data_IF_417893083604
#
_entry.id   IF_417893083604
#
_cell.length_a   1.000
_cell.length_b   1.000
_cell.length_c   1.000
_cell.angle_alpha   90.00
_cell.angle_beta   90.00
_cell.angle_gamma   90.00
#
_symmetry.space_group_name_H-M   'P 1'
#
loop_
_entity.id
_entity.type
_entity.pdbx_description
1 polymer ?
#
# COMPACT_ATOMS: atom_id res chain seq x y z
N UNK A 1 0.81 9.30 30.32
CA UNK A 1 1.23 8.33 29.62
C UNK A 1 1.02 7.80 28.31
N UNK A 2 2.11 7.62 27.33
CA UNK A 2 0.81 7.32 26.01
C UNK A 2 2.27 6.63 25.54
N UNK A 3 1.75 5.73 24.27
CA UNK A 3 3.00 5.26 23.35
C UNK A 3 2.16 5.18 21.89
N UNK A 4 2.97 6.79 20.81
CA UNK A 4 2.16 7.07 19.46
C UNK A 4 3.18 7.22 18.56
N UNK A 5 2.21 7.30 17.12
CA UNK A 5 3.47 7.26 16.27
C UNK A 5 3.55 8.93 15.95
N UNK A 6 4.93 9.06 15.90
CA UNK A 6 4.94 11.04 14.49
C UNK A 6 4.68 10.83 13.77
N UNK A 7 3.45 11.74 13.53
CA UNK A 7 3.40 12.16 11.86
C UNK A 7 4.67 13.19 11.10
N UNK A 8 4.27 14.54 12.51
CA UNK A 8 5.20 15.22 11.94
C UNK A 8 4.88 16.14 13.32
N UNK A 9 6.39 17.05 13.36
CA UNK A 9 6.58 18.16 14.35
C UNK A 9 7.01 19.71 13.63
N UNK A 10 6.40 20.76 13.77
CA UNK A 10 6.51 21.98 13.13
C UNK A 10 6.66 22.82 14.59
N UNK A 11 7.25 23.34 14.19
CA UNK A 11 7.92 24.96 15.21
C UNK A 11 7.31 26.24 15.11
N UNK A 12 6.34 26.28 16.23
CA UNK A 12 5.53 27.96 15.71
C UNK A 12 6.12 29.11 16.38
N UNK A 13 5.92 30.21 16.16
CA UNK A 13 5.87 31.26 16.68
C UNK A 13 4.50 31.90 17.56
N UNK A 14 4.63 31.75 19.06
CA UNK A 14 3.69 32.31 19.72
C UNK A 14 3.68 33.79 20.00
N UNK A 15 2.70 34.42 21.06
CA UNK A 15 2.63 35.83 21.00
C UNK A 15 4.00 36.03 22.14
N UNK A 16 3.95 34.81 23.11
CA UNK A 16 5.15 34.75 24.31
C UNK A 16 6.13 33.90 24.52
N UNK A 17 5.83 33.18 23.70
CA UNK A 17 7.39 32.06 23.36
C UNK A 17 7.04 31.15 22.20
N UNK A 18 8.00 29.83 21.89
CA UNK A 18 7.69 28.95 20.69
C UNK A 18 6.85 28.04 21.35
N UNK A 19 6.17 27.25 20.39
CA UNK A 19 5.80 25.72 20.86
C UNK A 19 5.66 25.37 19.56
N UNK A 20 5.58 23.89 19.72
CA UNK A 20 5.48 23.19 18.40
C UNK A 20 4.24 22.77 18.44
N UNK A 21 3.60 22.44 17.38
CA UNK A 21 2.53 21.30 16.97
C UNK A 21 2.95 20.02 16.83
N UNK A 22 2.99 18.93 17.36
CA UNK A 22 3.33 17.56 17.03
C UNK A 22 1.95 16.85 16.85
N UNK A 23 2.11 16.15 15.45
CA UNK A 23 0.66 15.54 15.19
C UNK A 23 1.31 13.77 15.46
N UNK A 24 0.71 13.28 16.34
CA UNK A 24 0.66 12.10 16.89
C UNK A 24 -0.78 11.14 16.42
N UNK A 25 -0.43 9.93 16.13
CA UNK A 25 -1.43 9.15 16.38
C UNK A 25 -1.11 8.05 16.70
N UNK A 26 -2.20 7.30 16.92
CA UNK A 26 -2.45 5.66 17.34
C UNK A 26 -3.01 4.44 16.55
N UNK A 27 -3.67 3.34 16.63
CA UNK A 27 -4.53 2.79 15.32
C UNK A 27 -5.89 3.25 15.50
N UNK A 28 -6.50 4.06 16.66
CA UNK A 28 -7.55 4.94 16.89
C UNK A 28 -7.75 6.06 15.93
N UNK A 29 -6.45 6.80 15.53
CA UNK A 29 -6.76 7.79 14.80
C UNK A 29 -5.44 8.56 15.41
N UNK A 30 -5.64 10.06 14.48
CA UNK A 30 -4.71 11.15 14.64
C UNK A 30 -4.96 12.87 15.63
N UNK A 31 -3.65 12.88 16.38
CA UNK A 31 -4.44 14.34 17.40
C UNK A 31 -2.89 15.01 17.10
N UNK A 32 -2.83 16.46 16.75
CA UNK A 32 -2.14 17.52 17.41
C UNK A 32 -2.15 17.93 18.68
N UNK A 33 -1.22 17.23 19.24
CA UNK A 33 -0.47 17.85 20.17
C UNK A 33 0.53 19.12 20.44
N UNK A 34 0.53 19.45 21.59
CA UNK A 34 1.49 20.88 21.29
C UNK A 34 2.80 20.95 22.81
N UNK A 35 3.79 20.65 22.41
CA UNK A 35 5.09 21.26 22.78
C UNK A 35 5.60 22.59 23.30
N UNK A 36 5.82 22.88 24.47
CA UNK A 36 6.29 24.49 25.01
C UNK A 36 7.66 24.66 24.69
N UNK A 37 8.25 25.66 24.24
CA UNK A 37 9.70 25.70 24.18
C UNK A 37 10.18 25.16 25.06
N UNK A 38 9.98 25.72 26.91
CA UNK A 38 10.70 24.99 27.83
C UNK A 38 10.75 23.60 27.96
N UNK A 39 9.67 22.87 27.26
CA UNK A 39 10.26 21.17 26.88
C UNK A 39 10.84 20.60 25.84
N UNK A 40 11.18 21.76 24.97
CA UNK A 40 12.41 21.56 23.64
C UNK A 40 13.44 20.76 24.34
N UNK A 41 14.24 19.55 23.56
CA UNK A 41 15.23 19.28 23.71
C UNK A 41 16.64 19.57 22.09
N UNK A 42 15.96 19.77 21.66
CA UNK A 42 16.46 20.04 20.07
C UNK A 42 16.88 19.20 19.24
N UNK A 43 16.13 17.59 19.51
CA UNK A 43 16.36 16.33 18.97
C UNK A 43 14.76 16.06 18.38
N UNK A 44 13.97 16.77 18.39
CA UNK A 44 12.58 16.02 18.39
C UNK A 44 12.03 16.17 16.72
N UNK A 45 13.00 16.60 16.06
CA UNK A 45 12.68 16.71 14.59
C UNK A 45 13.31 15.11 13.59
N UNK A 46 14.18 14.43 14.95
CA UNK A 46 14.97 12.94 14.84
C UNK A 46 13.51 11.57 15.10
N UNK A 47 12.63 12.54 16.20
CA UNK A 47 11.91 11.48 16.23
C UNK A 47 10.33 11.26 15.35
N UNK A 48 10.44 12.47 14.40
CA UNK A 48 9.22 12.27 12.92
C UNK A 48 9.43 10.79 12.05
N UNK A 49 8.45 10.04 11.96
CA UNK A 49 8.26 9.28 11.33
C UNK A 49 8.79 7.41 12.97
N UNK A 50 8.87 7.82 13.70
CA UNK A 50 9.36 6.69 15.20
C UNK A 50 8.25 6.73 15.86
N UNK A 51 8.16 5.60 16.54
CA UNK A 51 7.23 5.45 17.68
C UNK A 51 7.71 5.84 19.02
N UNK A 52 7.07 6.59 19.66
CA UNK A 52 7.75 7.34 20.97
C UNK A 52 7.01 7.32 21.80
N UNK A 53 7.80 7.19 23.27
CA UNK A 53 6.78 7.15 24.44
C UNK A 53 6.85 9.06 24.72
N UNK A 54 5.19 9.43 24.99
CA UNK A 54 4.73 10.62 25.24
C UNK A 54 4.57 10.90 26.63
N UNK A 55 4.82 11.53 27.75
CA UNK A 55 4.77 12.19 28.99
C UNK A 55 4.03 13.30 28.78
N UNK A 56 2.63 13.57 29.34
CA UNK A 56 2.06 14.98 29.10
C UNK A 56 0.90 15.32 29.71
N UNK A 57 0.26 16.46 29.81
CA UNK A 57 -1.17 16.61 30.58
C UNK A 57 -2.48 17.42 29.58
N UNK A 58 -3.12 16.06 29.68
CA UNK A 58 -4.54 16.27 29.07
C UNK A 58 -5.09 17.82 29.66
N UNK A 59 -5.49 18.68 28.66
CA UNK A 59 -6.23 19.74 29.24
C UNK A 59 -6.85 19.87 28.29
N UNK A 60 -8.01 21.11 29.07
CA UNK A 60 -9.24 21.52 27.86
C UNK A 60 -9.81 22.81 27.22
N UNK A 61 -9.36 23.00 26.24
CA UNK A 61 -9.06 24.43 25.38
C UNK A 61 -10.77 24.60 24.82
N UNK A 62 -11.50 25.62 25.10
CA UNK A 62 -12.59 25.92 24.47
C UNK A 62 -13.58 24.64 24.28
N UNK A 63 -13.68 23.63 24.93
CA UNK A 63 -14.15 22.53 25.43
C UNK A 63 -13.32 21.15 24.66
N UNK A 64 -12.53 21.26 23.87
CA UNK A 64 -11.91 20.62 22.48
C UNK A 64 -10.50 19.87 23.42
N UNK A 65 -10.43 18.64 23.94
CA UNK A 65 -9.49 18.20 24.64
C UNK A 65 -7.92 18.90 23.71
N UNK A 66 -6.78 18.71 24.86
CA UNK A 66 -5.99 19.50 24.49
C UNK A 66 -4.65 18.70 24.95
N UNK A 67 -3.70 17.87 24.48
CA UNK A 67 -2.41 17.31 25.11
C UNK A 67 -1.14 18.47 24.68
N UNK A 68 -0.68 18.43 25.96
CA UNK A 68 0.12 19.28 26.39
C UNK A 68 1.46 18.41 26.54
N UNK A 69 2.42 18.13 25.55
CA UNK A 69 3.80 17.36 25.55
C UNK A 69 4.86 18.06 26.57
N UNK A 70 5.17 17.00 27.71
CA UNK A 70 6.03 17.65 28.71
C UNK A 70 7.93 16.63 28.38
N UNK A 71 7.70 15.02 27.89
CA UNK A 71 8.65 14.69 27.19
C UNK A 71 8.04 13.47 26.08
N UNK A 72 9.31 13.53 25.04
CA UNK A 72 8.98 12.96 24.50
C UNK A 72 10.54 12.19 23.40
N UNK A 73 10.59 10.89 23.46
CA UNK A 73 11.76 10.24 23.70
C UNK A 73 10.90 8.35 22.57
N UNK A 74 11.90 8.24 22.08
CA UNK A 74 11.76 6.92 21.32
C UNK A 74 11.36 5.43 22.46
N UNK A 75 10.72 4.97 21.76
CA UNK A 75 10.17 3.90 22.64
C UNK A 75 11.01 2.48 22.11
N UNK A 76 11.26 2.04 23.88
CA UNK A 76 12.16 0.77 23.38
C UNK A 76 11.04 -0.29 22.52
N UNK A 77 11.59 -1.20 21.58
CA UNK A 77 11.23 -2.33 21.22
C UNK A 77 10.71 -3.36 22.34
N UNK A 78 9.19 -3.98 21.92
CA UNK A 78 9.19 -5.04 23.08
C UNK A 78 7.90 -3.94 23.83
N UNK A 79 8.12 -2.62 24.26
CA UNK A 79 7.42 -2.29 25.13
C UNK A 79 5.70 -2.03 24.35
N UNK A 80 5.37 -2.04 23.10
CA UNK A 80 4.19 -1.95 22.41
C UNK A 80 3.64 -2.95 21.59
N UNK A 81 2.82 -3.06 21.50
CA UNK A 81 2.03 -4.17 20.21
C UNK A 81 2.00 -2.72 19.15
N UNK A 82 2.45 -3.48 18.02
CA UNK A 82 2.85 -2.31 16.57
C UNK A 82 1.19 -2.02 16.31
N UNK A 83 0.36 -3.19 16.42
CA UNK A 83 -1.25 -3.27 15.78
C UNK A 83 -2.15 -1.78 16.71
N UNK A 84 -1.54 -1.63 18.26
CA UNK A 84 -2.05 -0.58 18.96
C UNK A 84 -1.89 0.40 18.19
N UNK A 85 -0.72 1.06 17.65
CA UNK A 85 -0.04 1.99 17.16
C UNK A 85 -0.50 2.56 15.88
N UNK A 86 -0.37 1.47 14.87
CA UNK A 86 -0.39 1.38 13.24
C UNK A 86 -1.54 0.68 12.99
N UNK A 87 -2.53 1.22 11.88
CA UNK A 87 -3.53 0.14 11.40
C UNK A 87 -2.84 -0.90 10.73
N UNK A 88 -3.14 -2.16 11.51
CA UNK A 88 -2.30 -3.26 10.68
C UNK A 88 -3.66 -4.18 10.14
N UNK A 89 -3.29 -5.08 8.75
CA UNK A 89 -4.36 -6.29 8.53
C UNK A 89 -4.01 -7.27 9.24
N UNK A 90 -5.25 -7.68 10.03
CA UNK A 90 -5.38 -8.51 11.09
C UNK A 90 -4.46 -10.29 10.70
N UNK A 91 -3.72 -11.04 11.32
CA UNK A 91 -3.34 -12.07 11.18
C UNK A 91 -4.30 -13.39 10.30
N UNK A 92 -5.43 -13.50 10.82
CA UNK A 92 -6.53 -13.99 10.45
C UNK A 92 -6.98 -13.87 9.02
N UNK A 93 -6.84 -12.44 9.08
CA UNK A 93 -7.02 -11.93 7.03
C UNK A 93 -5.93 -11.92 6.38
N UNK A 94 -4.86 -11.67 7.02
CA UNK A 94 -3.44 -11.94 6.27
C UNK A 94 -3.16 -13.54 5.69
N UNK A 95 -3.88 -14.58 6.78
CA UNK A 95 -3.34 -15.97 6.13
C UNK A 95 -4.76 -16.31 4.96
N UNK A 96 -6.18 -15.38 5.34
CA UNK A 96 -6.76 -16.00 4.27
C UNK A 96 -6.73 -15.37 2.88
N UNK A 97 -5.90 -13.98 2.66
CA UNK A 97 -5.64 -13.17 1.85
C UNK A 97 -4.30 -13.93 0.82
N UNK A 98 -3.38 -14.65 1.92
CA UNK A 98 -2.13 -15.40 1.13
C UNK A 98 -3.12 -16.38 0.46
N UNK A 99 -3.60 -17.42 1.16
CA UNK A 99 -4.52 -18.33 0.29
C UNK A 99 -5.17 -18.12 -0.53
N UNK A 100 -5.82 -16.85 -0.88
CA UNK A 100 -6.53 -16.52 -1.87
C UNK A 100 -5.27 -16.25 -3.50
N UNK A 101 -4.55 -15.28 -2.48
CA UNK A 101 -3.39 -15.06 -3.45
C UNK A 101 -2.33 -16.45 -4.04
N UNK A 102 -2.28 -17.53 -3.75
CA UNK A 102 -1.72 -18.31 -4.10
C UNK A 102 -2.97 -19.60 -4.65
N UNK A 103 -4.03 -19.54 -4.88
CA UNK A 103 -4.82 -20.03 -5.86
C UNK A 103 -4.83 -19.00 -7.06
N UNK A 104 -4.78 -18.15 -6.91
CA UNK A 104 -4.95 -17.02 -7.98
C UNK A 104 -3.02 -17.64 -8.97
N UNK A 105 -1.82 -17.09 -8.28
CA UNK A 105 -0.69 -18.13 -8.97
C UNK A 105 -0.99 -19.77 -9.81
N UNK A 106 -1.41 -20.28 -8.37
CA UNK A 106 -2.16 -22.12 -8.89
C UNK A 106 -2.73 -21.78 -10.57
N UNK A 107 -3.98 -20.96 -10.70
CA UNK A 107 -4.99 -20.47 -11.72
C UNK A 107 -4.00 -20.52 -12.64
N UNK A 108 -3.00 -19.69 -12.96
CA UNK A 108 -2.44 -19.84 -13.98
C UNK A 108 -1.68 -20.79 -15.11
N UNK A 109 -1.99 -20.99 -16.39
CA UNK A 109 -1.86 -21.73 -17.17
C UNK A 109 -0.40 -22.20 -17.51
N UNK A 110 -0.16 -21.26 -17.88
CA UNK A 110 1.88 -20.79 -18.36
C UNK A 110 2.48 -21.13 -17.67
N UNK A 111 3.14 -21.94 -17.39
CA UNK A 111 4.43 -22.49 -16.84
C UNK A 111 5.67 -21.33 -16.24
N UNK A 112 5.80 -20.54 -17.81
CA UNK A 112 6.32 -19.58 -17.34
C UNK A 112 6.48 -18.46 -16.74
N UNK A 113 5.21 -17.63 -16.72
CA UNK A 113 4.56 -16.73 -16.55
C UNK A 113 4.34 -17.63 -14.81
N UNK A 114 3.82 -18.29 -14.41
CA UNK A 114 3.44 -19.14 -13.21
C UNK A 114 4.94 -18.76 -12.39
N UNK A 115 5.71 -19.54 -12.72
CA UNK A 115 7.28 -19.56 -12.42
C UNK A 115 7.85 -18.22 -11.96
N UNK A 116 7.51 -16.82 -12.93
CA UNK A 116 8.17 -15.76 -12.62
C UNK A 116 7.55 -15.06 -11.45
N UNK A 117 6.34 -15.03 -11.77
CA UNK A 117 5.23 -14.91 -10.29
C UNK A 117 5.28 -15.43 -9.17
N UNK A 118 5.31 -16.59 -9.38
CA UNK A 118 5.74 -17.33 -7.55
C UNK A 118 7.17 -16.91 -7.44
N UNK A 119 8.27 -16.75 -8.34
CA UNK A 119 9.63 -16.47 -7.69
C UNK A 119 9.40 -15.12 -7.14
N UNK A 120 8.86 -14.33 -7.92
CA UNK A 120 8.77 -12.72 -7.02
C UNK A 120 7.66 -12.17 -5.77
N UNK A 121 6.79 -13.17 -6.00
CA UNK A 121 5.87 -12.96 -4.81
C UNK A 121 6.68 -13.55 -3.78
N UNK A 122 7.36 -14.89 -3.66
CA UNK A 122 8.53 -15.74 -2.41
C UNK A 122 9.96 -14.56 -2.26
N UNK A 123 10.17 -13.78 -3.11
CA UNK A 123 11.34 -12.79 -3.05
C UNK A 123 10.82 -11.90 -1.91
N UNK A 124 9.92 -11.58 -2.51
CA UNK A 124 9.09 -10.16 -2.10
C UNK A 124 7.75 -10.22 -0.85
N UNK A 125 7.92 -11.69 -0.33
CA UNK A 125 6.20 -11.94 0.77
C UNK A 125 6.80 -10.73 2.09
N UNK A 126 7.78 -10.78 2.50
CA UNK A 126 7.93 -10.01 3.66
C UNK A 126 7.07 -8.70 3.49
N UNK A 127 7.70 -7.95 2.37
CA UNK A 127 6.63 -7.04 1.69
C UNK A 127 6.01 -6.36 1.41
N UNK A 128 5.64 -7.43 0.86
CA UNK A 128 4.05 -7.72 0.81
C UNK A 128 3.53 -7.34 2.02
N UNK A 129 3.33 -7.98 3.12
CA UNK A 129 2.58 -8.26 4.15
C UNK A 129 2.60 -6.92 4.86
N UNK A 130 4.02 -5.80 4.76
CA UNK A 130 4.30 -5.27 5.87
C UNK A 130 4.26 -3.39 4.91
N UNK A 131 4.20 -3.69 3.98
CA UNK A 131 4.09 -1.72 3.00
C UNK A 131 2.55 -2.03 2.70
N UNK A 132 2.41 -0.67 3.01
CA UNK A 132 0.85 -0.28 2.71
C UNK A 132 0.55 -0.05 0.94
N UNK A 133 -0.37 0.17 0.47
CA UNK A 133 -0.69 0.35 -1.02
C UNK A 133 -0.29 1.38 -1.61
N UNK A 134 -0.86 2.67 -0.23
CA UNK A 134 -0.72 3.85 -0.39
C UNK A 134 0.05 4.68 0.75
N UNK A 135 1.01 5.41 0.95
CA UNK A 135 1.29 6.16 1.92
C UNK A 135 0.05 7.05 2.34
N UNK A 136 -0.56 7.88 1.97
CA UNK A 136 -1.81 8.56 2.21
C UNK A 136 -3.05 8.57 1.44
N UNK A 137 -2.93 7.32 0.47
CA UNK A 137 -4.34 7.44 -0.03
C UNK A 137 -4.88 5.80 0.25
N UNK A 138 -5.48 5.67 -0.65
CA UNK A 138 -6.22 3.72 -0.21
C UNK A 138 -5.00 2.79 0.39
N UNK A 139 -5.72 2.04 0.90
CA UNK A 139 -4.60 0.80 2.24
C UNK A 139 -3.94 1.39 2.19
N UNK A 140 -3.60 2.64 3.05
CA UNK A 140 -2.61 2.90 3.63
C UNK A 140 -2.44 2.58 5.34
N UNK A 141 -1.77 1.30 4.92
CA UNK A 141 -2.14 0.41 6.35
C UNK A 141 -0.93 -0.48 5.87
N UNK A 142 -0.37 -0.93 7.43
CA UNK A 142 0.34 -2.21 7.56
C UNK A 142 -0.32 -3.08 6.91
N UNK A 143 0.19 -4.05 5.28
CA UNK A 143 -0.45 -5.58 4.84
C UNK A 143 -1.11 -4.82 3.78
N UNK A 144 -1.69 -3.39 3.56
CA UNK A 144 -2.61 -2.52 2.50
C UNK A 144 -2.32 -3.04 1.23
N UNK A 145 -0.93 -3.50 0.85
CA UNK A 145 -0.51 -4.17 -0.10
C UNK A 145 -0.60 -5.06 -0.92
N UNK A 146 -0.90 -6.17 0.01
CA UNK A 146 -1.56 -7.44 -0.18
C UNK A 146 -2.62 -7.70 -0.20
N UNK A 147 -4.04 -6.37 0.30
CA UNK A 147 -5.04 -6.36 0.34
C UNK A 147 -5.57 -5.71 -0.88
N UNK A 148 -4.77 -4.49 -1.34
CA UNK A 148 -5.06 -4.27 -2.89
C UNK A 148 -4.46 -5.15 -4.04
N UNK A 149 -3.69 -5.94 -4.12
CA UNK A 149 -3.14 -7.03 -4.81
C UNK A 149 -4.09 -8.05 -5.01
N UNK A 150 -4.57 -8.34 -4.06
CA UNK A 150 -5.82 -9.60 -4.13
C UNK A 150 -7.41 -9.15 -4.75
N UNK A 151 -7.38 -7.62 -4.03
CA UNK A 151 -8.39 -7.08 -4.34
C UNK A 151 -8.68 -6.80 -6.04
N UNK A 152 -7.90 -5.99 -6.68
CA UNK A 152 -7.43 -5.92 -8.04
C UNK A 152 -7.57 -6.98 -8.75
N UNK A 153 -6.76 -8.34 -8.08
CA UNK A 153 -6.56 -9.64 -9.00
C UNK A 153 -7.97 -10.13 -9.07
N UNK A 154 -8.75 -10.07 -7.94
CA UNK A 154 -10.40 -10.41 -7.54
C UNK A 154 -11.57 -9.91 -8.43
N UNK A 155 -11.13 -8.56 -8.55
CA UNK A 155 -12.21 -7.96 -9.96
C UNK A 155 -11.78 -8.11 -11.28
N UNK A 156 -10.34 -8.22 -11.56
CA UNK A 156 -9.97 -8.45 -13.09
C UNK A 156 -10.59 -9.84 -12.89
N UNK A 157 -10.47 -10.73 -12.29
CA UNK A 157 -10.82 -12.18 -12.58
C UNK A 157 -12.65 -12.45 -12.59
N UNK A 158 -13.14 -11.18 -11.67
CA UNK A 158 -14.67 -11.23 -11.83
C UNK A 158 -15.12 -10.53 -13.24
N UNK A 159 -14.46 -9.52 -14.16
CA UNK A 159 -14.62 -9.19 -15.70
C UNK A 159 -14.44 -10.60 -16.21
N UNK A 160 -13.30 -11.30 -15.91
CA UNK A 160 -12.83 -12.29 -16.90
C UNK A 160 -13.74 -13.96 -17.09
N UNK A 161 -14.43 -13.85 -15.77
CA UNK A 161 -16.06 -14.78 -15.65
C UNK A 161 -17.12 -13.91 -16.44
N UNK A 162 -17.32 -13.36 -16.41
CA UNK A 162 -17.87 -12.35 -16.95
C UNK A 162 -18.07 -12.34 -18.37
N UNK A 163 -16.73 -12.04 -18.80
CA UNK A 163 -16.78 -11.68 -20.48
C UNK A 163 -17.24 -12.88 -21.03
N UNK A 164 -16.55 -14.10 -20.72
CA UNK A 164 -16.76 -15.52 -21.09
C UNK A 164 -18.33 -15.73 -21.18
N UNK A 165 -19.40 -15.20 -19.99
CA UNK A 165 -20.46 -15.50 -20.14
C UNK A 165 -21.29 -14.54 -20.79
N UNK A 166 -20.71 -13.55 -21.37
CA UNK A 166 -21.51 -12.72 -22.63
C UNK A 166 -20.89 -12.72 -23.93
N UNK A 167 -19.80 -13.38 -24.21
CA UNK A 167 -19.07 -13.69 -25.68
C UNK A 167 -19.96 -14.05 -26.57
N UNK A 168 -20.41 -15.13 -26.09
CA UNK A 168 -21.19 -15.44 -27.47
C UNK A 168 -22.56 -14.46 -28.16
N UNK A 169 -22.65 -13.43 -27.76
CA UNK A 169 -23.81 -12.57 -27.98
C UNK A 169 -22.96 -11.42 -28.50
N UNK A 170 -21.60 -11.12 -28.77
CA UNK A 170 -21.13 -10.17 -28.99
C UNK A 170 -20.96 -10.62 -30.70
N UNK A 171 -20.86 -9.54 -31.54
CA UNK A 171 -20.26 -9.98 -32.77
C UNK A 171 -19.12 -10.00 -33.11
N UNK A 172 -18.27 -9.46 -32.23
CA UNK A 172 -16.59 -9.53 -31.93
C UNK A 172 -16.18 -9.96 -30.79
N UNK A 173 -15.71 -11.06 -30.52
CA UNK A 173 -15.14 -12.16 -29.31
C UNK A 173 -13.66 -11.60 -29.70
N UNK A 174 -12.83 -11.38 -28.87
CA UNK A 174 -11.68 -11.03 -28.52
C UNK A 174 -10.97 -12.01 -27.74
N UNK A 175 -10.03 -12.98 -28.21
CA UNK A 175 -9.40 -13.83 -27.24
C UNK A 175 -8.71 -13.14 -26.25
N UNK A 176 -8.98 -12.88 -24.97
CA UNK A 176 -8.33 -12.02 -23.84
C UNK A 176 -7.95 -13.83 -23.05
N UNK A 177 -6.52 -13.03 -23.02
CA UNK A 177 -5.50 -14.08 -22.27
C UNK A 177 -5.61 -13.82 -20.72
N UNK A 178 -6.52 -15.22 -19.97
CA UNK A 178 -6.58 -14.74 -18.66
C UNK A 178 -5.33 -15.05 -18.17
N UNK A 179 -4.23 -15.67 -18.55
CA UNK A 179 -2.80 -15.95 -17.67
C UNK A 179 -2.14 -14.32 -17.79
N UNK A 180 -1.90 -13.45 -18.62
CA UNK A 180 -1.95 -12.31 -18.78
C UNK A 180 -2.23 -11.29 -17.75
N UNK A 181 -3.69 -11.47 -17.77
CA UNK A 181 -4.65 -10.62 -16.68
C UNK A 181 -4.61 -10.73 -15.38
N UNK A 182 -4.53 -12.14 -15.10
CA UNK A 182 -4.19 -12.69 -13.87
C UNK A 182 -2.87 -12.32 -13.27
N UNK A 183 -2.03 -12.86 -13.82
CA UNK A 183 -0.37 -12.23 -13.62
C UNK A 183 -0.19 -10.88 -13.64
N UNK A 184 -0.59 -9.84 -14.77
CA UNK A 184 -0.35 -8.39 -14.75
C UNK A 184 -1.16 -7.84 -13.10
N UNK A 185 -2.40 -8.28 -12.96
CA UNK A 185 -3.28 -7.94 -11.76
C UNK A 185 -2.25 -8.39 -10.41
N UNK A 186 -1.60 -9.37 -9.86
CA UNK A 186 -0.59 -9.71 -9.40
C UNK A 186 0.53 -8.80 -9.38
N UNK A 187 1.20 -8.75 -10.41
CA UNK A 187 2.25 -7.60 -10.66
C UNK A 187 2.22 -6.66 -10.82
N UNK A 188 1.08 -5.82 -11.03
CA UNK A 188 0.60 -4.22 -11.26
C UNK A 188 1.68 -3.12 -10.54
N UNK A 189 1.80 -3.70 -9.24
CA UNK A 189 2.04 -2.85 -7.81
C UNK A 189 3.50 -3.72 -7.24
N UNK A 190 4.20 -4.91 -7.54
CA UNK A 190 5.32 -5.51 -6.96
C UNK A 190 6.41 -5.06 -7.37
N UNK A 191 6.36 -3.17 -7.71
CA UNK A 191 7.93 -2.46 -7.68
C UNK A 191 7.55 -1.85 -5.95
N UNK A 192 6.61 -1.85 -5.85
CA UNK A 192 6.17 -0.95 -4.55
C UNK A 192 6.94 -2.05 -3.34
N UNK A 193 7.50 -2.60 -3.29
CA UNK A 193 8.83 -3.71 -2.77
C UNK A 193 10.09 -3.05 -2.97
N UNK A 194 10.34 -2.52 -3.61
CA UNK A 194 11.44 -1.70 -4.18
C UNK A 194 11.42 0.00 -4.08
N UNK A 195 10.19 0.33 -4.07
CA UNK A 195 10.17 1.62 -4.30
C UNK A 195 10.15 2.15 -2.12
N UNK A 196 9.02 1.60 -2.16
CA UNK A 196 9.27 1.97 -0.18
C UNK A 196 10.26 1.32 0.32
N UNK A 197 10.25 2.04 1.37
CA UNK A 197 11.46 1.57 2.42
C UNK A 197 10.87 2.15 4.08
N UNK A 198 11.24 1.16 5.32
CA UNK A 198 10.89 1.75 6.47
C UNK A 198 9.85 0.90 6.89
N UNK A 199 9.59 0.33 8.27
CA UNK A 199 9.06 -0.37 8.80
C UNK A 199 8.62 0.59 10.47
N UNK A 200 8.09 0.88 10.91
CA UNK A 200 6.36 0.56 10.63
C UNK A 200 5.71 1.85 9.55
N UNK A 201 6.45 2.82 9.08
CA UNK A 201 6.06 3.23 8.31
C UNK A 201 6.57 3.54 7.12
N UNK A 202 6.28 3.52 5.90
CA UNK A 202 6.84 3.64 4.63
C UNK A 202 7.02 4.73 4.10
N UNK A 203 8.06 5.14 3.55
CA UNK A 203 8.81 6.06 2.84
C UNK A 203 9.34 5.44 1.77
N UNK A 204 9.06 6.94 0.62
CA UNK A 204 9.59 6.55 -0.57
C UNK A 204 11.28 6.29 -0.80
N UNK A 205 11.76 5.37 -1.19
CA UNK A 205 13.40 4.73 -1.11
C UNK A 205 13.84 6.18 -2.18
N UNK A 206 14.99 5.97 -2.17
CA UNK A 206 15.95 7.21 -3.13
C UNK A 206 15.46 6.62 -4.61
N UNK A 207 15.57 5.15 -4.74
CA UNK A 207 15.29 4.16 -6.17
C UNK A 207 14.09 5.00 -6.49
N UNK A 208 12.93 4.62 -5.29
CA UNK A 208 11.93 5.26 -5.69
C UNK A 208 11.39 5.99 -6.05
N UNK A 209 11.72 7.49 -5.53
CA UNK A 209 11.83 8.46 -6.14
C UNK A 209 12.57 8.80 -7.65
N UNK A 210 13.10 8.19 -8.01
CA UNK A 210 14.04 8.73 -8.91
C UNK A 210 13.25 7.73 -10.08
N UNK A 211 12.75 6.12 -10.03
CA UNK A 211 11.83 5.46 -10.91
C UNK A 211 10.47 5.19 -11.18
N UNK A 212 10.19 5.24 -9.83
CA UNK A 212 8.51 4.96 -9.52
C UNK A 212 8.16 3.56 -9.34
N UNK A 213 7.58 2.70 -8.81
CA UNK A 213 6.97 1.76 -8.62
C UNK A 213 6.65 0.92 -10.01
N UNK A 214 6.25 1.68 -10.79
CA UNK A 214 5.77 0.44 -12.12
C UNK A 214 7.37 0.29 -13.05
N UNK A 215 7.62 1.45 -12.85
CA UNK A 215 9.57 0.87 -13.90
C UNK A 215 10.47 0.05 -12.89
N UNK A 216 10.39 0.47 -11.73
CA UNK A 216 10.93 -0.65 -11.11
C UNK A 216 10.27 -2.48 -10.75
N UNK A 217 8.88 -1.77 -11.15
CA UNK A 217 7.99 -3.30 -11.11
C UNK A 217 8.46 -4.20 -12.51
N UNK A 218 8.16 -3.42 -13.80
CA UNK A 218 8.97 -3.88 -14.90
C UNK A 218 10.47 -4.49 -14.80
N UNK A 219 11.37 -3.80 -14.26
CA UNK A 219 12.93 -4.06 -14.08
C UNK A 219 12.13 -5.30 -13.07
N UNK A 220 11.71 -5.63 -12.09
CA UNK A 220 11.80 -6.87 -11.01
C UNK A 220 11.40 -8.17 -12.05
N UNK A 221 10.03 -8.10 -13.10
CA UNK A 221 9.61 -8.63 -13.88
C UNK A 221 11.04 -9.14 -14.90
N UNK A 222 11.66 -8.58 -15.55
CA UNK A 222 12.90 -9.35 -16.44
C UNK A 222 14.02 -9.61 -15.68
N UNK A 223 14.14 -9.08 -14.36
CA UNK A 223 15.17 -9.75 -14.29
C UNK A 223 14.75 -11.21 -13.42
N UNK A 224 13.76 -10.94 -12.68
CA UNK A 224 13.03 -12.78 -12.15
C UNK A 224 12.86 -13.59 -14.03
N UNK A 225 12.57 -13.18 -14.26
CA UNK A 225 12.71 -14.01 -16.09
C UNK A 225 13.91 -14.75 -16.56
N UNK A 226 14.81 -13.54 -16.25
CA UNK A 226 16.33 -13.84 -16.14
C UNK A 226 16.68 -15.30 -15.13
N UNK A 227 16.52 -14.90 -14.04
CA UNK A 227 17.02 -16.20 -13.07
C UNK A 227 16.01 -17.00 -12.77
N UNK A 228 14.70 -17.25 -13.71
CA UNK A 228 14.22 -18.78 -13.88
C UNK A 228 14.65 -19.62 -15.33
N UNK A 229 15.09 -18.23 -16.29
CA UNK A 229 15.98 -19.20 -17.49
C UNK A 229 17.71 -19.78 -16.62
N UNK A 230 18.31 -18.74 -15.93
CA UNK A 230 19.32 -19.27 -15.43
C UNK A 230 19.54 -20.46 -14.53
N UNK A 231 18.34 -20.71 -13.69
CA UNK A 231 18.16 -22.17 -13.04
C UNK A 231 17.33 -23.17 -13.85
N UNK A 232 17.42 -22.98 -15.06
CA UNK A 232 16.98 -24.27 -16.15
C UNK A 232 15.54 -24.26 -16.01
N UNK A 233 14.79 -23.86 -15.50
CA UNK A 233 13.43 -23.58 -15.26
C UNK A 233 12.61 -23.09 -16.36
N UNK A 234 11.20 -23.31 -16.86
CA UNK A 234 10.45 -22.43 -18.11
C UNK A 234 10.34 -21.25 -17.24
N UNK A 235 10.48 -20.34 -18.17
CA UNK A 235 10.19 -19.09 -18.47
C UNK A 235 9.56 -18.22 -19.30
N UNK A 236 8.81 -17.37 -19.11
CA UNK A 236 7.76 -16.36 -19.70
C UNK A 236 8.65 -16.42 -21.34
N UNK A 237 7.85 -16.74 -22.36
CA UNK A 237 8.47 -16.49 -23.88
C UNK A 237 8.67 -14.94 -23.97
N UNK A 238 9.44 -14.29 -24.74
CA UNK A 238 9.79 -12.72 -25.29
C UNK A 238 8.38 -11.61 -25.58
N UNK A 239 7.18 -12.59 -25.98
CA UNK A 239 6.25 -11.64 -26.54
C UNK A 239 5.35 -11.26 -25.10
N UNK A 240 5.20 -13.03 -24.32
CA UNK A 240 4.21 -12.28 -23.41
C UNK A 240 4.78 -11.75 -22.40
N UNK A 241 6.35 -11.69 -22.19
CA UNK A 241 7.01 -10.71 -21.52
C UNK A 241 7.22 -9.78 -21.56
N UNK A 242 7.35 -8.93 -22.91
CA UNK A 242 6.88 -7.46 -23.32
C UNK A 242 4.73 -7.08 -23.24
N UNK A 243 4.41 -8.07 -23.15
CA UNK A 243 2.94 -7.92 -22.91
C UNK A 243 2.56 -7.46 -21.56
N UNK A 244 3.41 -8.57 -20.41
CA UNK A 244 2.72 -8.32 -19.09
C UNK A 244 4.04 -7.01 -18.29
N UNK A 245 4.81 -6.89 -19.22
CA UNK A 245 5.89 -5.63 -18.79
C UNK A 245 4.66 -4.73 -19.63
N UNK A 246 4.30 -4.57 -20.49
CA UNK A 246 3.23 -2.98 -20.85
C UNK A 246 2.01 -3.10 -19.90
N UNK A 247 1.27 -4.44 -19.31
CA UNK A 247 0.02 -4.43 -18.39
C UNK A 247 0.88 -3.39 -16.59
N UNK A 248 1.87 -4.01 -16.62
CA UNK A 248 2.45 -3.46 -15.23
C UNK A 248 2.69 -1.66 -15.86
N UNK A 249 3.78 -1.35 -16.73
CA UNK A 249 3.64 0.13 -17.21
C UNK A 249 2.57 0.88 -17.53
N UNK A 250 1.61 0.27 -17.92
CA UNK A 250 0.07 1.03 -17.86
C UNK A 250 -0.89 0.94 -16.93
N UNK A 251 -0.64 0.50 -15.98
CA UNK A 251 -1.99 -0.16 -15.16
C UNK A 251 -2.14 1.07 -14.54
N UNK A 252 -1.66 2.24 -13.94
CA UNK A 252 -2.60 3.59 -13.54
C UNK A 252 -2.83 4.39 -14.72
N UNK A 253 -3.46 3.77 -16.17
CA UNK A 253 -3.53 4.75 -16.98
C UNK A 253 -2.76 6.03 -17.52
N UNK A 254 -3.87 6.44 -17.58
CA UNK A 254 -3.43 8.26 -17.81
C UNK A 254 -2.14 8.49 -17.03
N UNK A 255 -2.03 8.00 -15.61
CA UNK A 255 -1.66 8.48 -14.68
C UNK A 255 -0.27 7.46 -14.91
N UNK A 256 -0.21 6.53 -15.54
CA UNK A 256 1.00 5.76 -15.69
C UNK A 256 2.25 5.52 -16.82
N UNK A 257 2.93 5.18 -16.70
CA UNK A 257 3.83 5.21 -17.68
C UNK A 257 3.59 5.41 -19.27
N UNK A 258 2.68 4.99 -19.46
CA UNK A 258 1.73 4.48 -20.98
C UNK A 258 0.56 4.19 -20.52
N UNK A 259 -0.30 4.48 -21.18
CA UNK A 259 -1.68 4.46 -21.78
C UNK A 259 -2.26 2.87 -21.93
N UNK A 260 -2.79 1.82 -21.68
CA UNK A 260 -3.41 0.50 -22.15
C UNK A 260 -3.41 0.32 -23.65
N UNK A 261 -2.62 -0.59 -23.99
CA UNK A 261 -2.56 -0.83 -25.60
C UNK A 261 -3.32 -1.83 -25.80
N UNK A 262 -3.22 -2.71 -24.83
CA UNK A 262 -4.27 -4.24 -25.48
C UNK A 262 -5.18 -4.17 -24.19
N UNK A 263 -6.25 -4.93 -24.22
CA UNK A 263 -7.73 -5.40 -23.50
C UNK A 263 -6.60 -6.43 -21.95
N UNK A 264 -6.13 -7.06 -21.79
CA UNK A 264 -5.58 -7.60 -21.14
C UNK A 264 -5.10 -6.43 -19.56
N UNK A 265 -4.13 -5.33 -20.58
CA UNK A 265 -4.13 -3.90 -19.79
C UNK A 265 -5.29 -2.94 -19.69
N UNK A 266 -6.02 -2.53 -20.50
CA UNK A 266 -6.91 -1.95 -19.91
C UNK A 266 -8.24 -2.95 -19.04
N UNK A 267 -8.29 -3.70 -18.78
CA UNK A 267 -8.76 -4.87 -17.26
C UNK A 267 -8.18 -4.54 -16.21
N UNK A 268 -7.12 -4.66 -16.61
CA UNK A 268 -5.69 -4.59 -15.23
C UNK A 268 -6.02 -2.95 -14.65
N UNK A 269 -6.09 -2.31 -15.42
CA UNK A 269 -5.79 -0.40 -15.39
C UNK A 269 -7.19 -0.44 -14.36
N UNK A 270 -8.49 -0.84 -15.04
CA UNK A 270 -10.22 -0.41 -14.68
C UNK A 270 -10.45 -1.01 -13.22
N UNK A 271 -9.74 -2.28 -13.29
CA UNK A 271 -9.66 -3.07 -11.85
C UNK A 271 -8.83 -2.22 -10.58
N UNK A 272 -7.72 -1.81 -10.89
CA UNK A 272 -7.16 -0.91 -10.07
C UNK A 272 -7.89 0.28 -9.50
N UNK A 273 -7.62 1.04 -11.01
CA UNK A 273 -8.65 2.21 -10.47
C UNK A 273 -9.86 1.95 -9.64
N UNK A 274 -10.73 0.59 -9.88
CA UNK A 274 -11.74 0.70 -8.92
C UNK A 274 -11.68 0.53 -7.74
N UNK A 275 -10.70 -0.21 -7.50
CA UNK A 275 -10.01 -0.32 -6.11
C UNK A 275 -9.70 0.39 -5.09
N UNK A 276 -8.89 0.89 -6.04
CA UNK A 276 -8.34 2.79 -4.83
C UNK A 276 -9.87 3.31 -5.03
N UNK A 277 -10.66 3.54 -6.03
CA UNK A 277 -11.77 4.80 -5.78
C UNK A 277 -12.67 4.02 -4.92
N UNK A 278 -13.19 2.89 -4.34
CA UNK A 278 -13.64 2.17 -3.77
C UNK A 278 -13.24 2.34 -1.92
N UNK A 279 -12.07 2.39 -2.21
CA UNK A 279 -11.26 2.05 -0.62
C UNK A 279 -11.34 3.94 -0.26
N UNK A 280 -11.01 4.62 -1.35
CA UNK A 280 -11.24 6.12 -0.65
C UNK A 280 -12.47 6.42 -0.19
N UNK A 281 -13.82 6.04 -1.17
CA UNK A 281 -14.71 6.29 -0.94
C UNK A 281 -15.61 5.62 0.24
N UNK A 282 -15.45 4.62 0.84
CA UNK A 282 -15.36 4.15 1.82
C UNK A 282 -14.77 4.88 3.34
N UNK A 283 -13.52 5.25 3.25
CA UNK A 283 -12.93 6.34 3.97
C UNK A 283 -13.23 7.32 4.39
N UNK A 284 -13.81 8.13 3.16
CA UNK A 284 -14.69 9.70 3.27
C UNK A 284 -16.15 9.08 4.11
N UNK A 285 -16.73 7.80 4.38
CA UNK A 285 -18.01 7.61 4.35
C UNK A 285 -17.82 6.90 5.89
N UNK A 286 -17.03 6.66 6.75
CA UNK A 286 -16.43 6.31 8.00
C UNK A 286 -16.26 7.73 8.40
N UNK A 287 -15.11 8.60 8.34
CA UNK A 287 -15.03 9.41 8.33
C UNK A 287 -16.36 10.69 9.22
N UNK A 288 -17.33 10.90 7.94
CA UNK A 288 -18.25 11.34 7.85
C UNK A 288 -19.16 11.07 9.10
N UNK A 289 -19.54 9.61 8.94
CA UNK A 289 -20.36 8.94 10.33
C UNK A 289 -19.32 9.00 11.70
N UNK A 290 -18.24 9.46 11.70
CA UNK A 290 -17.65 9.85 12.54
C UNK A 290 -17.86 11.19 13.25
N UNK A 291 -18.09 12.10 12.28
CA UNK A 291 -18.15 13.53 12.03
C UNK A 291 -19.94 14.04 12.57
N UNK A 292 -20.66 12.88 12.02
CA UNK A 292 -21.75 13.17 12.00
C UNK A 292 -22.64 11.57 12.13
N UNK A 293 -22.75 11.20 13.50
CA UNK A 293 -23.01 9.73 14.16
C UNK A 293 -24.60 9.92 13.97
N UNK A 294 -24.89 10.77 13.65
CA UNK A 294 -26.66 10.92 13.72
C UNK A 294 -27.20 10.59 11.94
N UNK A 295 -26.26 10.93 11.35
CA UNK A 295 -26.73 10.54 9.59
C UNK A 295 -26.98 9.05 9.23
N UNK A 296 -27.32 8.47 9.45
CA UNK A 296 -27.67 6.80 8.74
C UNK A 296 -28.82 6.81 7.47
#
# INVERSE_FOLDING_TARGET
EGIFYVQDYQICSGTKSKYANVVISDATGSHTARQWEESFTGEEKKLIGKIVSITGKVNTWEGTPSLSVSVMEEAAEGTYNISDIIKCLPSEQEKRLVGILNSYISSINDEGIKNVVKHLFNENYNSLKTLPAGIKMHHSFIGGLLVHIVEVTSIADAFLKMSATVNDVKEYSTNIDSDLVIAGALLHDIGKCMEYRGFPCAKISTIGGLSGHLVLGARMLREANTAIISNGNEAIDDIKLELLEHIILASHGEYGVCTPRILEGLIVYKADDFSAATDGHLLCLAEDKELHPEST
#
